data_IF_765144536997
#
_entry.id   IF_765144536997
#
_cell.length_a   1.000
_cell.length_b   1.000
_cell.length_c   1.000
_cell.angle_alpha   90.00
_cell.angle_beta   90.00
_cell.angle_gamma   90.00
#
_symmetry.space_group_name_H-M   'P 1'
#
loop_
_entity.id
_entity.type
_entity.pdbx_description
1 polymer ?
#
# COMPACT_ATOMS: atom_id res chain seq x y z
N UNK A 1 -12.90 -59.02 -36.73
CA UNK A 1 -11.62 -58.08 -35.96
C UNK A 1 -11.80 -57.01 -36.61
N UNK A 2 -12.55 -55.96 -35.31
CA UNK A 2 -12.42 -54.87 -35.45
C UNK A 2 -13.66 -54.15 -34.10
N UNK A 3 -12.58 -55.01 -32.95
CA UNK A 3 -13.35 -53.85 -31.82
C UNK A 3 -11.97 -53.57 -30.64
N UNK A 4 -11.19 -53.12 -30.97
CA UNK A 4 -9.89 -52.74 -30.24
C UNK A 4 -9.46 -51.16 -29.72
N UNK A 5 -10.03 -50.63 -30.48
CA UNK A 5 -9.62 -48.92 -30.69
C UNK A 5 -10.69 -48.13 -30.26
N UNK A 6 -11.53 -48.29 -29.63
CA UNK A 6 -12.45 -47.80 -28.98
C UNK A 6 -12.37 -47.10 -27.68
N UNK A 7 -11.65 -47.78 -26.43
CA UNK A 7 -11.14 -47.78 -25.13
C UNK A 7 -9.86 -46.34 -25.05
N UNK A 8 -9.51 -45.98 -26.20
CA UNK A 8 -8.44 -45.77 -25.47
C UNK A 8 -8.17 -43.72 -25.41
N UNK A 9 -9.19 -43.52 -26.12
CA UNK A 9 -9.33 -42.01 -26.32
C UNK A 9 -10.55 -41.19 -25.36
N UNK A 10 -10.86 -41.77 -24.60
CA UNK A 10 -11.71 -41.59 -23.29
C UNK A 10 -11.55 -41.13 -22.02
N UNK A 11 -9.75 -41.68 -21.71
CA UNK A 11 -9.12 -41.19 -20.81
C UNK A 11 -7.70 -40.18 -20.92
N UNK A 12 -8.00 -39.69 -21.91
CA UNK A 12 -7.07 -38.05 -22.36
C UNK A 12 -8.10 -36.71 -22.21
N UNK A 13 -9.30 -37.03 -21.67
CA UNK A 13 -10.18 -35.99 -21.66
C UNK A 13 -10.83 -35.43 -19.95
N UNK A 14 -9.87 -36.33 -19.28
CA UNK A 14 -10.40 -36.53 -17.74
C UNK A 14 -9.04 -35.75 -16.83
N UNK A 15 -8.27 -35.20 -17.38
CA UNK A 15 -6.85 -34.94 -16.90
C UNK A 15 -6.79 -33.83 -17.42
N UNK A 16 -7.59 -32.86 -17.83
CA UNK A 16 -7.21 -31.56 -17.83
C UNK A 16 -8.22 -29.99 -17.34
N UNK A 17 -9.10 -31.10 -16.51
CA UNK A 17 -9.85 -29.89 -15.66
C UNK A 17 -9.54 -30.01 -13.89
N UNK A 18 -8.83 -30.67 -13.87
CA UNK A 18 -8.20 -30.82 -12.33
C UNK A 18 -7.27 -30.07 -12.37
N UNK A 19 -6.44 -29.10 -12.67
CA UNK A 19 -5.59 -27.51 -12.90
C UNK A 19 -6.42 -26.71 -12.29
N UNK A 20 -7.01 -26.54 -12.09
CA UNK A 20 -7.73 -25.39 -12.19
C UNK A 20 -8.11 -24.93 -10.52
N UNK A 21 -7.68 -25.96 -9.13
CA UNK A 21 -8.25 -25.33 -8.23
C UNK A 21 -7.27 -25.16 -6.84
N UNK A 22 -6.04 -24.30 -6.82
CA UNK A 22 -5.45 -23.63 -5.95
C UNK A 22 -4.49 -22.69 -6.56
N UNK A 23 -4.79 -22.27 -6.95
CA UNK A 23 -4.33 -20.80 -7.06
C UNK A 23 -4.36 -20.25 -5.97
N UNK A 24 -3.50 -20.82 -4.81
CA UNK A 24 -3.00 -20.08 -3.05
C UNK A 24 -3.22 -18.32 -3.96
N UNK A 25 -4.37 -17.82 -3.61
CA UNK A 25 -4.37 -16.36 -3.85
C UNK A 25 -3.07 -15.76 -2.75
N UNK A 26 -1.75 -15.82 -2.98
CA UNK A 26 -0.77 -15.23 -2.28
C UNK A 26 -0.78 -13.66 -2.56
N UNK A 27 -1.76 -12.91 -1.79
CA UNK A 27 -2.67 -11.50 -1.72
C UNK A 27 -2.03 -11.12 -2.25
N UNK A 28 -3.22 -10.20 -3.15
CA UNK A 28 -2.77 -9.50 -4.54
C UNK A 28 -1.42 -8.22 -3.97
N UNK A 29 -0.67 -8.45 -2.85
CA UNK A 29 -0.07 -7.28 -2.52
C UNK A 29 -0.91 -5.99 -2.12
N UNK A 30 -2.20 -6.21 -2.46
CA UNK A 30 -2.94 -4.83 -2.25
C UNK A 30 -4.04 -4.82 -1.32
N UNK A 31 -3.76 -4.13 -0.43
CA UNK A 31 -4.81 -3.53 0.38
C UNK A 31 -6.42 -4.18 0.26
N UNK A 32 -6.83 -5.03 1.39
CA UNK A 32 -8.15 -5.14 0.91
C UNK A 32 -9.19 -4.11 1.37
N UNK A 33 -10.20 -4.63 -0.03
CA UNK A 33 -11.03 -3.39 0.27
C UNK A 33 -12.15 -4.04 1.61
N UNK A 34 -12.54 -2.87 2.37
CA UNK A 34 -13.57 -3.53 3.54
C UNK A 34 -14.62 -2.25 3.64
N UNK A 35 -16.28 -2.97 3.72
CA UNK A 35 -17.19 -1.91 4.40
C UNK A 35 -17.15 -1.03 5.21
N UNK A 36 -15.76 -1.44 6.09
CA UNK A 36 -15.91 -0.84 7.92
C UNK A 36 -14.41 -0.42 7.99
N UNK A 37 -13.81 -0.26 6.88
CA UNK A 37 -12.12 0.33 6.87
C UNK A 37 -12.08 1.32 7.74
N UNK A 38 -12.80 2.06 8.19
CA UNK A 38 -13.07 3.30 9.18
C UNK A 38 -13.34 2.81 10.53
N UNK A 39 -13.47 1.51 11.06
CA UNK A 39 -13.50 1.15 12.18
C UNK A 39 -12.52 0.21 12.41
N UNK A 40 -11.17 0.07 11.40
CA UNK A 40 -10.14 -0.60 12.08
C UNK A 40 -9.02 0.47 12.70
N UNK A 41 -8.11 -0.13 12.95
CA UNK A 41 -6.73 0.67 13.89
C UNK A 41 -6.48 1.86 12.71
N UNK A 42 -6.73 3.00 13.01
CA UNK A 42 -6.12 4.11 12.47
C UNK A 42 -4.81 4.64 13.45
N UNK A 43 -4.12 4.91 12.72
CA UNK A 43 -2.44 4.88 13.35
C UNK A 43 -1.91 6.75 13.45
N UNK A 44 -2.46 7.40 11.95
CA UNK A 44 -2.44 8.42 11.98
C UNK A 44 -3.51 9.25 11.29
N UNK A 45 -3.32 10.44 11.47
CA UNK A 45 -4.31 11.70 10.78
C UNK A 45 -3.70 13.05 9.84
N UNK A 46 -4.24 12.91 9.10
CA UNK A 46 -3.62 14.59 8.23
C UNK A 46 -5.02 15.33 7.26
N UNK A 47 -4.72 16.38 7.85
CA UNK A 47 -5.57 17.36 6.78
C UNK A 47 -5.15 18.06 5.84
N UNK A 48 -5.63 18.01 4.77
CA UNK A 48 -4.61 18.74 3.10
C UNK A 48 -5.92 19.49 2.98
N UNK A 49 -6.31 20.85 3.20
CA UNK A 49 -7.44 21.53 2.68
C UNK A 49 -8.67 20.81 3.34
N UNK A 50 -9.49 20.71 2.48
CA UNK A 50 -11.02 20.55 2.93
C UNK A 50 -11.02 18.52 3.23
N UNK A 51 -9.84 18.00 3.24
CA UNK A 51 -9.96 16.40 2.98
C UNK A 51 -9.05 16.06 4.25
N UNK A 52 -9.68 15.22 5.11
CA UNK A 52 -9.35 14.38 6.30
C UNK A 52 -8.33 13.15 5.65
N UNK A 53 -7.50 12.34 5.70
CA UNK A 53 -6.86 11.21 5.57
C UNK A 53 -6.39 10.59 7.08
N UNK A 54 -7.11 9.15 6.70
CA UNK A 54 -6.34 8.17 7.68
C UNK A 54 -5.54 7.40 7.50
N UNK A 55 -4.72 6.73 7.56
CA UNK A 55 -3.62 5.69 7.71
C UNK A 55 -3.50 4.64 8.67
N UNK A 56 -3.35 3.53 8.44
CA UNK A 56 -3.74 2.30 9.47
C UNK A 56 -2.80 0.69 9.53
N UNK A 57 -3.75 -0.48 9.96
CA UNK A 57 -3.41 -1.69 10.03
C UNK A 57 -3.80 -1.80 8.59
N UNK A 58 -2.91 -2.62 8.14
CA UNK A 58 -3.80 -3.92 6.90
C UNK A 58 -3.23 -2.56 5.44
N UNK A 59 -2.42 -2.13 5.29
CA UNK A 59 -2.34 -0.62 4.51
C UNK A 59 -3.97 -0.37 4.52
N UNK A 60 -4.55 0.03 4.97
CA UNK A 60 -5.91 0.61 5.35
C UNK A 60 -5.24 2.33 4.80
N UNK A 61 -5.89 2.44 4.03
CA UNK A 61 -6.38 4.55 4.10
C UNK A 61 -7.39 4.38 3.48
N UNK A 62 -8.06 5.63 4.45
CA UNK A 62 -9.23 6.02 4.34
C UNK A 62 -9.28 7.34 4.11
N UNK A 63 -10.37 8.55 3.32
CA UNK A 63 -10.48 9.70 3.55
C UNK A 63 -11.79 10.29 3.52
N UNK A 64 -12.05 11.61 4.27
CA UNK A 64 -13.16 12.10 4.48
C UNK A 64 -12.95 13.55 3.84
N UNK A 65 -14.23 14.10 2.91
CA UNK A 65 -14.37 15.46 2.25
C UNK A 65 -15.96 15.58 3.48
N UNK A 66 -15.73 15.38 4.36
CA UNK A 66 -17.11 15.83 5.31
C UNK A 66 -16.65 16.04 6.84
N UNK A 67 -15.33 16.66 6.92
CA UNK A 67 -14.91 16.45 8.38
C UNK A 67 -15.17 15.27 9.39
N UNK A 68 -15.30 14.14 8.69
CA UNK A 68 -15.24 12.86 9.35
C UNK A 68 -16.68 12.35 9.37
N UNK A 69 -18.04 12.83 9.28
CA UNK A 69 -18.65 12.21 9.30
C UNK A 69 -19.14 11.31 8.44
N UNK A 70 -18.28 10.82 7.26
CA UNK A 70 -18.28 9.67 6.31
C UNK A 70 -16.69 9.70 5.79
N UNK A 71 -16.07 7.92 5.44
CA UNK A 71 -15.11 7.84 5.14
C UNK A 71 -15.21 6.86 3.99
N UNK A 72 -14.46 7.16 2.74
CA UNK A 72 -14.26 6.53 1.67
C UNK A 72 -12.71 5.50 1.53
N UNK A 73 -12.71 4.63 1.72
CA UNK A 73 -11.36 4.03 1.43
C UNK A 73 -10.66 3.97 -0.04
N UNK A 74 -9.78 4.22 0.22
CA UNK A 74 -8.67 4.48 -1.61
C UNK A 74 -8.88 3.23 -1.53
N UNK A 75 -8.86 3.62 -3.49
CA UNK A 75 -9.47 2.37 -4.07
C UNK A 75 -7.72 1.49 -4.25
N UNK A 76 -6.85 1.65 -4.38
CA UNK A 76 -5.43 0.98 -4.63
C UNK A 76 -4.80 1.37 -3.83
N UNK A 77 -4.44 0.26 -3.08
CA UNK A 77 -3.09 0.93 -1.91
C UNK A 77 -2.09 -0.51 -2.26
N UNK A 78 -1.25 -0.92 -2.43
CA UNK A 78 -0.22 -1.72 -3.16
C UNK A 78 0.62 -2.24 -1.84
N UNK A 79 -0.28 -1.99 -0.34
CA UNK A 79 0.76 -2.32 0.52
C UNK A 79 -0.48 -3.18 1.46
N UNK A 80 0.06 -3.94 2.55
CA UNK A 80 -0.76 -4.85 3.42
C UNK A 80 -0.70 -4.97 4.14
N UNK A 81 0.87 -4.14 4.98
CA UNK A 81 1.34 -4.23 6.24
C UNK A 81 0.66 -2.70 6.92
N UNK A 82 1.15 -2.79 8.26
CA UNK A 82 0.71 -1.62 8.55
C UNK A 82 1.11 -0.07 8.11
N UNK A 83 0.62 0.77 7.84
CA UNK A 83 1.31 2.05 7.79
C UNK A 83 1.21 3.06 8.84
N UNK A 84 1.86 3.68 9.34
CA UNK A 84 2.45 4.43 10.20
C UNK A 84 1.98 5.83 10.65
N UNK A 85 2.46 6.24 9.53
CA UNK A 85 2.19 7.92 9.34
C UNK A 85 1.99 8.40 7.83
N UNK A 86 1.15 9.89 8.15
CA UNK A 86 0.96 10.75 6.62
C UNK A 86 1.34 11.70 6.73
N UNK A 87 1.59 11.96 5.35
CA UNK A 87 1.98 14.20 5.55
C UNK A 87 1.86 14.14 4.13
N UNK A 88 0.66 15.05 3.99
CA UNK A 88 0.29 16.02 2.43
C UNK A 88 0.23 17.10 2.65
N UNK A 89 1.66 18.02 1.85
CA UNK A 89 1.39 19.08 1.90
C UNK A 89 0.49 19.92 0.47
N UNK A 90 -0.04 19.38 0.03
CA UNK A 90 -1.15 19.81 -1.28
C UNK A 90 -2.17 18.08 -0.70
N UNK A 91 -3.64 19.04 -1.15
CA UNK A 91 -4.69 18.33 -1.12
C UNK A 91 -4.48 16.58 -1.92
N UNK A 92 -3.79 17.15 -2.95
CA UNK A 92 -3.66 16.02 -4.40
C UNK A 92 -2.44 14.99 -4.05
N UNK A 93 -0.97 15.60 -2.94
CA UNK A 93 0.03 14.61 -3.32
C UNK A 93 0.10 14.24 -1.45
N UNK A 94 -0.06 13.54 -1.15
CA UNK A 94 0.12 12.48 0.21
C UNK A 94 1.65 11.77 -0.06
N UNK A 95 2.23 11.32 0.68
CA UNK A 95 3.01 10.66 1.74
C UNK A 95 2.45 9.62 2.42
N UNK A 96 2.55 8.13 2.60
CA UNK A 96 2.50 7.74 3.68
C UNK A 96 3.60 6.59 3.99
N UNK A 97 3.74 6.18 5.12
CA UNK A 97 5.10 5.77 5.45
C UNK A 97 4.38 4.03 6.59
N UNK A 98 5.35 3.21 6.63
CA UNK A 98 4.76 2.16 7.27
C UNK A 98 6.39 1.16 7.34
N UNK A 99 5.79 0.15 7.78
CA UNK A 99 6.81 -1.12 7.94
C UNK A 99 7.61 -1.42 6.51
N UNK A 100 8.46 -2.30 6.86
CA UNK A 100 9.19 -2.65 5.65
C UNK A 100 10.08 -1.42 4.80
N UNK A 101 10.65 -0.59 6.02
CA UNK A 101 10.86 1.23 5.40
C UNK A 101 10.03 1.56 3.77
N UNK A 102 9.06 1.49 3.92
CA UNK A 102 8.30 1.71 2.75
C UNK A 102 7.39 3.08 3.09
N UNK A 103 7.91 3.82 1.85
CA UNK A 103 7.19 5.19 1.42
C UNK A 103 6.07 5.01 0.30
N UNK A 104 4.68 4.88 0.44
CA UNK A 104 4.02 5.03 -0.24
C UNK A 104 3.47 6.39 -0.56
N UNK A 105 3.11 7.22 -2.04
CA UNK A 105 2.50 8.10 -2.60
C UNK A 105 1.33 7.88 -3.56
N UNK A 106 0.80 9.38 -3.38
CA UNK A 106 -0.71 9.34 -3.88
C UNK A 106 -0.46 10.82 -4.75
N UNK A 107 -1.04 11.09 -6.05
CA UNK A 107 -0.52 12.27 -6.64
C UNK A 107 -2.90 12.32 -6.63
N UNK A 108 -3.79 12.08 -6.59
CA UNK A 108 -4.75 12.00 -6.92
C UNK A 108 -5.84 12.59 -5.78
N UNK A 109 -4.76 12.68 -4.85
CA UNK A 109 -6.18 13.30 -3.54
C UNK A 109 -6.40 12.04 -2.61
N UNK A 110 -5.49 10.56 -2.51
CA UNK A 110 -5.19 9.99 -2.11
C UNK A 110 -6.17 8.75 -2.58
N UNK A 111 -7.08 8.74 -3.34
CA UNK A 111 -7.76 7.61 -4.25
C UNK A 111 -6.67 6.40 -4.81
N UNK A 112 -5.71 6.44 -5.25
CA UNK A 112 -4.61 5.33 -5.83
C UNK A 112 -3.37 6.15 -5.24
N UNK A 113 -2.86 4.72 -4.64
CA UNK A 113 -1.37 5.07 -4.31
C UNK A 113 -0.17 4.25 -5.06
N UNK A 114 1.25 4.20 -4.89
CA UNK A 114 2.24 3.82 -5.35
C UNK A 114 3.31 3.54 -4.25
N UNK A 115 3.59 2.69 -4.25
CA UNK A 115 5.54 2.58 -3.33
C UNK A 115 6.19 3.17 -4.34
N UNK A 116 6.79 4.31 -3.47
CA UNK A 116 7.82 4.97 -3.93
C UNK A 116 9.37 4.63 -3.65
N UNK A 117 9.50 3.87 -2.53
CA UNK A 117 10.37 3.75 -1.53
C UNK A 117 9.65 2.57 -0.88
N UNK A 118 11.11 1.09 -1.05
CA UNK A 118 10.91 0.45 -0.02
C UNK A 118 12.35 -0.69 0.22
N UNK A 119 12.44 -1.00 1.23
CA UNK A 119 13.85 -1.63 1.76
C UNK A 119 13.68 -2.70 2.87
N UNK A 120 13.34 -4.24 1.95
CA UNK A 120 13.61 -5.44 2.83
C UNK A 120 14.25 -5.99 3.17
N UNK A 121 15.61 -5.36 3.30
CA UNK A 121 16.96 -5.63 3.92
C UNK A 121 17.02 -5.09 5.36
N UNK A 122 16.32 -4.04 5.05
CA UNK A 122 16.52 -2.81 6.59
C UNK A 122 15.78 -3.37 7.37
N UNK A 123 14.38 -4.14 7.26
CA UNK A 123 13.59 -4.68 7.68
C UNK A 123 13.30 -3.72 9.44
N UNK A 124 13.39 -2.67 8.77
CA UNK A 124 12.50 -1.63 9.61
C UNK A 124 11.07 -0.76 9.51
N UNK A 125 10.91 -0.07 10.10
CA UNK A 125 9.13 0.90 10.03
C UNK A 125 10.50 1.72 9.72
N UNK A 126 9.54 2.68 9.23
CA UNK A 126 9.75 4.04 9.17
C UNK A 126 8.11 4.43 10.27
N UNK A 127 8.57 5.66 10.94
CA UNK A 127 7.51 5.81 11.71
C UNK A 127 6.81 7.27 11.67
N UNK A 128 7.71 8.25 11.22
CA UNK A 128 7.21 9.49 10.70
C UNK A 128 7.23 10.06 8.99
N UNK A 129 7.05 10.60 8.51
CA UNK A 129 7.24 11.22 7.54
C UNK A 129 6.77 12.99 7.83
N UNK A 130 7.51 14.03 7.24
CA UNK A 130 7.37 15.31 7.48
C UNK A 130 7.38 15.60 5.56
N UNK A 131 6.51 16.17 4.72
CA UNK A 131 6.80 16.85 3.59
C UNK A 131 6.80 18.01 3.63
N UNK A 132 7.68 19.30 3.31
CA UNK A 132 8.16 20.70 3.84
C UNK A 132 6.83 20.92 2.46
N UNK A 133 7.07 20.21 1.33
CA UNK A 133 6.04 20.86 0.35
C UNK A 133 6.31 19.76 -0.83
N UNK A 134 5.81 19.58 -1.70
CA UNK A 134 5.49 18.61 -3.32
C UNK A 134 6.94 17.90 -3.48
N UNK A 135 8.46 18.65 -2.88
CA UNK A 135 9.62 18.00 -3.58
C UNK A 135 9.97 17.71 -2.68
N UNK A 136 10.44 18.29 -1.08
CA UNK A 136 11.43 18.40 0.11
C UNK A 136 10.65 17.82 1.40
N UNK A 137 11.26 16.63 1.97
CA UNK A 137 10.76 16.14 2.59
C UNK A 137 11.95 15.33 3.51
N UNK A 138 11.15 14.53 4.90
CA UNK A 138 12.04 13.42 5.77
C UNK A 138 11.39 12.77 5.91
N UNK A 139 11.90 11.40 5.93
CA UNK A 139 10.82 10.27 7.04
C UNK A 139 11.82 9.98 7.79
N UNK A 140 11.51 9.13 9.09
CA UNK A 140 12.48 8.77 9.96
C UNK A 140 11.44 7.40 10.57
N UNK A 141 12.44 6.41 11.03
CA UNK A 141 12.37 4.82 11.87
C UNK A 141 13.03 4.57 12.89
N UNK A 142 12.97 3.46 12.91
CA UNK A 142 13.15 2.83 13.96
C UNK A 142 14.77 2.38 13.66
N UNK A 143 15.81 2.38 14.59
CA UNK A 143 17.43 2.06 14.56
C UNK A 143 17.63 3.21 13.48
N UNK A 144 17.63 4.45 14.03
CA UNK A 144 17.94 5.58 13.41
C UNK A 144 17.88 5.35 11.80
N UNK A 145 17.02 4.94 11.28
CA UNK A 145 16.96 5.40 9.74
C UNK A 145 16.39 6.26 9.59
N UNK A 146 16.98 7.41 8.55
CA UNK A 146 16.60 8.38 8.66
C UNK A 146 16.77 9.06 6.95
N UNK A 147 15.83 9.50 5.81
CA UNK A 147 15.41 9.38 4.57
C UNK A 147 15.13 10.97 4.41
N UNK A 148 15.73 11.46 2.99
CA UNK A 148 15.38 12.48 2.97
C UNK A 148 15.07 12.31 1.01
N UNK A 149 14.31 13.42 0.75
CA UNK A 149 13.94 13.58 -0.56
C UNK A 149 13.91 15.16 -0.85
N UNK A 150 14.37 15.71 -1.97
CA UNK A 150 14.38 16.34 -2.60
C UNK A 150 13.63 17.10 -4.02
N UNK A 151 12.97 15.72 -4.25
CA UNK A 151 12.46 15.70 -5.87
C UNK A 151 11.09 15.27 -5.41
N UNK A 152 10.41 15.13 -4.53
CA UNK A 152 8.93 14.96 -4.51
C UNK A 152 9.17 13.20 -4.44
N UNK A 153 10.18 12.68 -3.76
CA UNK A 153 9.88 11.36 -3.68
C UNK A 153 10.18 10.22 -4.62
N UNK A 154 11.35 10.85 -6.34
CA UNK A 154 11.91 10.24 -7.15
C UNK A 154 13.04 9.28 -7.02
N UNK A 155 13.85 9.91 -6.01
CA UNK A 155 14.62 9.36 -4.96
C UNK A 155 14.50 9.41 -3.44
N UNK A 156 14.66 8.64 -2.47
CA UNK A 156 14.77 8.76 -0.97
C UNK A 156 16.64 8.69 -0.78
N UNK A 157 17.03 9.74 -0.41
CA UNK A 157 18.70 9.21 0.28
C UNK A 157 18.80 8.79 1.76
N UNK A 158 19.71 8.57 2.33
CA UNK A 158 19.94 7.97 3.96
C UNK A 158 20.40 9.53 4.14
N UNK A 159 19.65 10.33 5.25
CA UNK A 159 20.01 11.20 6.21
C UNK A 159 21.37 11.17 6.96
N UNK A 160 22.42 11.19 6.87
CA UNK A 160 23.26 10.94 8.04
C UNK A 160 23.39 12.34 9.14
N UNK A 161 23.02 11.66 10.18
CA UNK A 161 23.14 12.85 11.66
C UNK A 161 24.41 12.85 12.46
N UNK A 162 25.33 13.37 11.87
CA UNK A 162 26.69 14.11 12.54
C UNK A 162 26.80 13.93 13.83
#
# INVERSE_FOLDING_TARGET
>A
MRLKYLFSLICVFIFTNYLSASQFNLGTGFAAKSPNAQNTLINALEKAGDRIFGVGVHGIIIYSDDDGESWTQADEVPFTKTLTDISCPSQNKCWATGHDATILHSSDGGKTWQIQYQDFEFDAPLLSIHMYDDNEGVAIGAFALSLRTSNGGNSWDYLFID
#
